data_IF_859983230479
#
_entry.id   IF_859983230479
#
_cell.length_a   1.000
_cell.length_b   1.000
_cell.length_c   1.000
_cell.angle_alpha   90.00
_cell.angle_beta   90.00
_cell.angle_gamma   90.00
#
_symmetry.space_group_name_H-M   'P 1'
#
loop_
_entity.id
_entity.type
_entity.pdbx_description
1 polymer ?
#
# COMPACT_ATOMS: atom_id res chain seq x y z
N UNK A 1 2.28 19.35 -8.86
CA UNK A 1 2.45 18.79 -10.66
C UNK A 1 2.67 17.65 -10.40
N UNK A 2 2.71 16.39 -10.98
CA UNK A 2 2.85 15.35 -11.32
C UNK A 2 4.13 15.25 -11.81
N UNK A 3 4.88 14.28 -11.56
CA UNK A 3 6.05 14.18 -11.95
C UNK A 3 5.66 12.82 -13.04
N UNK A 4 5.78 13.52 -14.50
CA UNK A 4 5.70 12.91 -15.88
C UNK A 4 7.05 11.45 -15.82
N UNK A 5 8.39 12.07 -15.38
CA UNK A 5 9.32 10.98 -15.70
C UNK A 5 9.41 9.80 -14.79
N UNK A 6 8.84 9.88 -13.45
CA UNK A 6 8.29 9.07 -12.75
C UNK A 6 7.18 7.58 -13.45
N UNK A 7 6.52 8.75 -13.76
CA UNK A 7 5.07 8.01 -13.95
C UNK A 7 5.35 7.35 -15.28
N UNK A 8 6.03 7.87 -16.30
CA UNK A 8 6.45 7.19 -17.77
C UNK A 8 7.54 5.76 -17.10
N UNK A 9 8.26 5.98 -16.24
CA UNK A 9 9.38 4.68 -15.44
C UNK A 9 8.48 3.63 -14.95
N UNK A 10 7.91 3.96 -14.15
CA UNK A 10 6.67 2.85 -14.12
C UNK A 10 5.72 2.42 -14.73
N UNK A 11 5.00 3.03 -15.85
CA UNK A 11 4.61 2.67 -17.23
C UNK A 11 5.10 2.02 -17.59
N UNK A 12 6.70 2.11 -17.94
CA UNK A 12 7.58 1.10 -18.88
C UNK A 12 7.75 0.00 -18.08
N UNK A 13 8.14 0.23 -16.81
CA UNK A 13 8.31 -1.26 -15.84
C UNK A 13 7.08 -2.01 -15.62
N UNK A 14 6.18 -1.42 -16.03
CA UNK A 14 4.54 -2.48 -15.90
C UNK A 14 4.84 -2.87 -17.64
N UNK A 15 5.27 -2.61 -18.36
CA UNK A 15 4.90 -2.69 -19.61
C UNK A 15 5.93 -4.11 -19.96
N UNK A 16 7.46 -3.87 -19.17
CA UNK A 16 8.26 -4.99 -19.15
C UNK A 16 7.73 -5.96 -18.65
N UNK A 17 6.59 -6.45 -16.97
CA UNK A 17 6.43 -7.22 -16.37
C UNK A 17 5.31 -7.76 -17.32
N UNK A 18 4.93 -7.97 -18.53
CA UNK A 18 3.81 -8.39 -19.19
C UNK A 18 2.38 -7.30 -19.62
N UNK A 19 2.23 -5.93 -19.41
CA UNK A 19 0.92 -5.31 -19.63
C UNK A 19 0.92 -4.32 -20.83
N UNK A 20 0.00 -4.68 -21.20
CA UNK A 20 -0.22 -3.78 -22.61
C UNK A 20 0.31 -2.20 -22.19
N UNK A 21 0.81 -1.81 -23.19
CA UNK A 21 1.10 0.15 -22.86
C UNK A 21 0.23 0.67 -22.27
N UNK A 22 -0.83 0.68 -22.84
CA UNK A 22 -2.50 1.41 -22.34
C UNK A 22 -2.84 0.54 -20.90
N UNK A 23 -2.50 -0.35 -20.66
CA UNK A 23 -3.35 -1.10 -19.30
C UNK A 23 -1.89 -0.36 -18.19
N UNK A 24 -0.54 -0.51 -18.67
CA UNK A 24 0.72 0.24 -17.86
C UNK A 24 -0.01 1.65 -17.63
N UNK A 25 0.12 2.22 -18.66
CA UNK A 25 0.16 3.76 -18.51
C UNK A 25 -1.27 4.30 -17.91
N UNK A 26 -2.52 3.46 -17.74
CA UNK A 26 -3.15 3.78 -17.00
C UNK A 26 -3.06 3.71 -15.39
N UNK A 27 -2.43 2.66 -15.16
CA UNK A 27 -2.18 1.83 -13.93
C UNK A 27 -0.72 3.08 -13.16
N UNK A 28 -0.30 3.60 -13.88
CA UNK A 28 1.36 4.61 -13.39
C UNK A 28 0.28 5.49 -12.95
N UNK A 29 -0.75 5.98 -14.19
CA UNK A 29 -1.77 7.51 -13.80
C UNK A 29 -2.47 7.36 -12.29
N UNK A 30 -3.30 6.02 -12.26
CA UNK A 30 -3.85 5.78 -11.24
C UNK A 30 -2.81 5.86 -9.66
N UNK A 31 -2.10 5.39 -10.34
CA UNK A 31 -0.85 5.61 -8.79
C UNK A 31 -0.63 6.86 -8.42
N UNK A 32 -0.19 7.90 -9.89
CA UNK A 32 0.50 9.17 -9.40
C UNK A 32 -0.67 10.36 -8.68
N UNK A 33 -1.86 10.07 -9.47
CA UNK A 33 -2.97 10.66 -8.81
C UNK A 33 -3.15 10.34 -6.86
N UNK A 34 -2.51 9.12 -6.48
CA UNK A 34 -2.92 8.97 -5.46
C UNK A 34 -4.32 7.53 -5.35
N UNK A 35 -3.55 6.13 -5.51
CA UNK A 35 -4.58 5.22 -6.08
C UNK A 35 -5.25 4.87 -4.07
N UNK A 36 -6.52 4.76 -4.02
CA UNK A 36 -7.27 4.23 -2.40
C UNK A 36 -6.99 2.65 -2.68
N UNK A 37 -6.69 2.17 -1.55
CA UNK A 37 -6.17 0.51 -1.34
C UNK A 37 -6.67 0.27 -0.18
N UNK A 38 -7.69 -0.98 -0.32
CA UNK A 38 -8.04 -1.65 1.04
C UNK A 38 -7.09 -2.53 1.72
N UNK A 39 -6.78 -2.48 2.68
CA UNK A 39 -5.52 -3.26 3.61
C UNK A 39 -6.68 -4.54 3.68
N UNK A 40 -5.96 -5.71 3.18
CA UNK A 40 -6.57 -6.99 3.95
C UNK A 40 -5.71 -7.78 4.89
N UNK A 41 -6.44 -9.01 5.51
CA UNK A 41 -5.89 -9.34 7.18
C UNK A 41 -6.05 -8.70 8.07
N UNK A 42 -6.78 -7.90 8.24
CA UNK A 42 -6.35 -6.83 9.61
C UNK A 42 -7.40 -7.87 10.51
N UNK A 43 -8.27 -8.78 10.79
CA UNK A 43 -8.88 -9.31 11.61
C UNK A 43 -7.93 -10.42 12.24
N UNK A 44 -6.49 -10.52 11.35
CA UNK A 44 -5.57 -11.50 12.36
C UNK A 44 -4.84 -10.91 13.37
N UNK A 45 -4.34 -11.64 14.65
CA UNK A 45 -3.44 -11.95 15.41
C UNK A 45 -3.84 -9.91 16.52
N UNK A 46 -2.84 -9.40 16.58
CA UNK A 46 -2.38 -8.08 17.42
C UNK A 46 -3.10 -6.65 16.12
N UNK A 47 -3.45 -6.79 14.78
CA UNK A 47 -3.56 -5.99 14.13
C UNK A 47 -4.70 -5.08 14.15
N UNK A 48 -6.10 -5.52 14.59
CA UNK A 48 -6.88 -5.22 15.31
C UNK A 48 -7.14 -3.73 16.19
N UNK A 49 -5.85 -4.63 17.30
CA UNK A 49 -5.34 -3.55 18.68
C UNK A 49 -4.54 -2.39 18.30
N UNK A 50 -3.61 -3.16 17.24
CA UNK A 50 -2.96 -1.78 16.21
C UNK A 50 -3.53 -0.78 15.59
N UNK A 51 -4.68 -1.08 14.97
CA UNK A 51 -5.80 -0.22 14.16
C UNK A 51 -6.21 0.91 15.09
N UNK A 52 -6.87 0.06 15.82
CA UNK A 52 -7.40 0.59 17.26
C UNK A 52 -6.59 1.60 18.22
N UNK A 53 -5.14 1.46 18.13
CA UNK A 53 -3.95 2.38 18.66
C UNK A 53 -3.85 3.62 17.62
N UNK A 54 -4.07 3.42 16.43
CA UNK A 54 -4.00 4.27 15.60
C UNK A 54 -4.76 5.41 15.54
N UNK A 55 -6.02 5.15 16.18
CA UNK A 55 -7.16 5.71 16.44
C UNK A 55 -7.02 7.05 17.15
N UNK A 56 -6.08 6.73 18.02
CA UNK A 56 -5.92 7.66 19.27
C UNK A 56 -5.10 8.99 18.44
N UNK A 57 -4.42 8.80 17.50
CA UNK A 57 -3.56 10.03 16.84
C UNK A 57 -3.71 10.77 15.70
N UNK A 58 -3.25 11.89 15.18
CA UNK A 58 -4.08 12.56 13.96
C UNK A 58 -3.58 11.98 12.99
N UNK A 59 -3.96 11.53 11.93
CA UNK A 59 -3.64 10.74 11.00
C UNK A 59 -2.21 11.45 10.23
N UNK A 60 -1.87 12.52 10.42
CA UNK A 60 -0.23 13.26 10.00
C UNK A 60 0.45 12.52 11.27
N UNK A 61 0.47 12.19 11.99
CA UNK A 61 1.48 11.66 13.20
C UNK A 61 1.93 9.77 12.81
N UNK A 62 0.65 9.36 11.91
CA UNK A 62 0.73 7.96 11.47
C UNK A 62 1.25 7.56 10.04
N UNK A 63 2.77 7.28 9.93
CA UNK A 63 3.05 7.28 8.49
C UNK A 63 2.67 5.74 8.43
N UNK A 64 2.35 5.85 7.14
CA UNK A 64 2.41 4.53 6.56
C UNK A 64 3.28 3.84 5.38
N UNK A 65 3.96 2.97 5.48
CA UNK A 65 4.93 2.24 4.54
C UNK A 65 4.49 1.23 3.49
N UNK A 66 4.43 1.02 2.37
CA UNK A 66 4.38 -0.16 1.89
C UNK A 66 5.78 -1.08 1.55
N UNK A 67 5.70 -2.39 2.30
CA UNK A 67 6.89 -3.04 2.28
C UNK A 67 6.86 -4.10 1.85
N UNK A 68 7.67 -5.07 0.83
CA UNK A 68 7.95 -6.17 0.10
C UNK A 68 8.38 -7.03 1.14
N UNK A 69 7.00 -8.72 1.18
CA UNK A 69 7.10 -9.31 2.39
C UNK A 69 7.75 -10.48 1.02
N UNK A 70 9.41 -10.65 0.90
CA UNK A 70 9.70 -11.75 0.02
C UNK A 70 10.15 -12.92 1.12
N UNK A 71 9.64 -12.56 2.23
CA UNK A 71 9.97 -13.87 3.04
C UNK A 71 8.66 -15.09 3.31
N UNK A 72 7.65 -14.50 3.18
CA UNK A 72 6.32 -15.18 3.28
C UNK A 72 6.82 -16.13 1.95
N UNK A 73 6.56 -17.56 2.93
CA UNK A 73 6.23 -18.85 1.90
C UNK A 73 4.89 -18.94 1.46
N UNK A 74 4.19 -17.85 1.42
CA UNK A 74 2.63 -18.07 0.86
C UNK A 74 2.36 -17.00 -0.37
N UNK A 75 2.73 -16.13 -0.61
CA UNK A 75 2.67 -15.11 -1.50
C UNK A 75 3.51 -14.28 -1.68
N UNK A 76 4.84 -14.50 -3.20
CA UNK A 76 5.90 -14.06 -3.31
C UNK A 76 5.55 -12.41 -3.54
N UNK A 77 4.58 -11.64 -3.96
CA UNK A 77 3.96 -10.81 -4.49
C UNK A 77 3.31 -9.70 -3.40
N UNK A 78 3.38 -10.77 -1.85
CA UNK A 78 2.91 -9.86 -0.68
C UNK A 78 3.43 -8.39 -0.35
N UNK A 79 2.62 -7.48 -0.50
CA UNK A 79 2.88 -6.58 0.16
C UNK A 79 2.54 -5.82 1.72
N UNK A 80 3.25 -5.85 2.30
CA UNK A 80 3.01 -5.44 3.93
C UNK A 80 2.49 -3.97 4.03
N UNK A 81 1.71 -3.74 4.71
CA UNK A 81 0.90 -2.66 4.88
C UNK A 81 1.75 -1.86 6.58
N UNK A 82 2.56 -1.29 6.58
CA UNK A 82 3.03 -1.25 8.13
C UNK A 82 3.02 0.17 8.72
N UNK A 83 2.57 0.84 9.56
CA UNK A 83 2.02 1.84 10.25
C UNK A 83 2.85 1.93 11.47
N UNK A 84 3.57 3.22 10.90
CA UNK A 84 4.61 3.48 12.08
C UNK A 84 3.88 4.93 13.24
N UNK A 85 4.13 4.70 14.36
CA UNK A 85 3.93 6.06 15.53
C UNK A 85 4.91 6.31 16.02
N UNK A 86 5.08 7.91 16.17
CA UNK A 86 6.64 8.28 16.91
C UNK A 86 7.75 6.36 17.04
N UNK A 87 8.32 6.34 16.23
CA UNK A 87 8.89 5.70 15.56
C UNK A 87 8.72 4.14 16.17
N UNK A 88 7.59 3.94 16.57
CA UNK A 88 6.94 2.10 16.79
C UNK A 88 6.13 1.99 15.46
N UNK A 89 6.65 0.64 14.68
CA UNK A 89 6.08 0.35 13.26
C UNK A 89 5.01 -1.09 13.66
N UNK A 90 4.11 -0.98 13.10
CA UNK A 90 3.28 -2.67 13.70
C UNK A 90 3.07 -2.65 12.17
N UNK A 91 2.75 -4.01 11.27
CA UNK A 91 2.55 -4.64 10.29
C UNK A 91 0.31 -4.82 10.53
N UNK A 92 0.13 -4.00 9.66
CA UNK A 92 -1.46 -3.47 9.95
C UNK A 92 -2.19 -4.64 9.10
N UNK A 93 -2.08 -5.25 7.98
CA UNK A 93 -2.26 -5.83 6.72
C UNK A 93 -1.11 -5.79 6.14
N UNK A 94 -2.21 -6.56 4.70
CA UNK A 94 -1.21 -6.71 3.17
C UNK A 94 -2.39 -6.29 2.33
N UNK A 95 -1.42 -5.60 1.23
CA UNK A 95 -2.50 -5.35 -0.23
C UNK A 95 -3.14 -6.54 -0.64
N UNK A 96 -4.24 -6.31 -1.23
CA UNK A 96 -5.22 -7.68 -1.70
C UNK A 96 -4.17 -8.29 -2.88
N UNK A 97 -4.12 -9.48 -2.72
CA UNK A 97 -3.27 -10.06 -3.99
C UNK A 97 -3.51 -9.28 -5.44
N UNK A 98 -4.56 -8.87 -6.15
CA UNK A 98 -4.34 -8.77 -7.32
C UNK A 98 -3.60 -6.72 -7.49
N UNK A 99 -4.04 -6.72 -6.50
CA UNK A 99 -3.02 -5.28 -6.57
C UNK A 99 -1.69 -5.64 -5.92
N UNK A 100 -1.51 -6.06 -5.21
CA UNK A 100 0.42 -6.79 -4.91
C UNK A 100 0.80 -7.19 -5.83
N UNK A 101 0.02 -7.98 -6.74
CA UNK A 101 0.91 -8.74 -8.30
C UNK A 101 1.54 -7.71 -8.85
N UNK A 102 0.89 -6.61 -9.50
CA UNK A 102 1.71 -5.46 -10.15
C UNK A 102 2.55 -4.33 -9.23
N UNK A 103 2.33 -4.29 -8.08
CA UNK A 103 2.70 -2.87 -7.25
C UNK A 103 3.92 -3.81 -6.63
N UNK A 104 4.36 -5.07 -6.57
CA UNK A 104 5.44 -5.55 -6.12
C UNK A 104 6.45 -5.62 -7.46
N UNK A 105 5.97 -5.51 -9.14
CA UNK A 105 6.60 -5.30 -9.91
C UNK A 105 7.45 -3.99 -10.12
N UNK A 106 6.35 -2.84 -9.84
CA UNK A 106 6.89 -1.63 -9.75
C UNK A 106 8.21 -1.41 -8.56
N UNK A 107 8.30 -1.82 -7.47
CA UNK A 107 8.51 -2.03 -6.22
C UNK A 107 10.28 -2.53 -6.50
N UNK A 108 10.16 -4.15 -7.01
CA UNK A 108 11.18 -4.38 -7.49
C UNK A 108 12.09 -4.51 -8.47
N UNK A 109 12.01 -3.25 -9.55
CA UNK A 109 12.40 -2.31 -9.95
C UNK A 109 12.85 -0.95 -9.32
N UNK A 110 12.99 -0.70 -7.89
CA UNK A 110 13.23 0.09 -7.10
C UNK A 110 12.50 1.70 -7.25
N UNK A 111 11.18 1.57 -8.10
CA UNK A 111 10.22 2.81 -7.61
C UNK A 111 9.37 2.51 -5.73
N UNK A 112 10.17 3.79 -5.22
CA UNK A 112 9.19 3.73 -4.01
C UNK A 112 7.91 4.10 -4.56
N UNK A 113 7.40 3.48 -2.76
CA UNK A 113 5.82 3.81 -3.32
C UNK A 113 5.57 4.46 -1.71
N UNK A 114 4.88 5.89 -1.64
CA UNK A 114 4.22 6.31 -0.15
C UNK A 114 3.21 6.00 -0.10
N UNK A 115 2.75 5.43 1.12
CA UNK A 115 1.60 5.27 2.13
C UNK A 115 1.13 6.62 2.43
N UNK A 116 -0.54 6.75 2.48
CA UNK A 116 -0.84 7.64 3.80
C UNK A 116 -1.85 6.75 4.12
N UNK A 117 -2.35 7.30 5.77
CA UNK A 117 -3.75 6.68 6.08
C UNK A 117 -4.78 7.92 5.43
N UNK A 118 -5.68 6.90 5.02
CA UNK A 118 -7.19 7.67 4.06
C UNK A 118 -8.21 7.42 5.23
N UNK A 119 -8.29 6.25 5.40
CA UNK A 119 -9.71 6.26 6.62
C UNK A 119 -9.50 4.72 7.30
N UNK A 120 -9.89 4.95 8.99
CA UNK A 120 -10.08 4.02 9.58
C UNK A 120 -12.09 3.10 9.49
N UNK A 121 -11.84 2.39 9.01
CA UNK A 121 -13.72 2.07 8.77
C UNK A 121 -13.95 1.07 9.64
N UNK A 122 -15.39 1.05 10.17
CA UNK A 122 -15.50 0.05 11.05
C UNK A 122 -15.81 0.54 12.78
N UNK A 123 -15.39 -0.28 13.78
CA UNK A 123 -15.53 -0.33 15.72
C UNK A 123 -17.12 0.24 15.70
N UNK A 124 -16.83 0.56 16.79
CA UNK A 124 -18.36 0.58 17.86
C UNK A 124 -18.85 -0.99 17.89
N UNK A 125 -18.16 -1.89 18.13
CA UNK A 125 -18.59 -3.05 18.36
C UNK A 125 -18.63 -4.17 16.99
N UNK A 126 -17.90 -3.24 16.40
CA UNK A 126 -17.52 -3.77 14.78
C UNK A 126 -16.32 -4.01 14.72
N UNK A 127 -15.40 -5.10 13.72
CA UNK A 127 -14.10 -4.85 13.12
C UNK A 127 -13.55 -3.81 12.36
N UNK A 128 -12.48 -3.37 12.95
CA UNK A 128 -11.46 -2.20 12.39
C UNK A 128 -11.36 -2.73 10.61
N UNK A 129 -11.33 -2.24 9.88
CA UNK A 129 -10.88 -2.02 8.55
C UNK A 129 -10.14 -0.80 8.30
N UNK A 130 -9.18 -0.61 6.78
CA UNK A 130 -8.43 0.43 6.57
C UNK A 130 -8.09 0.43 5.62
N UNK A 131 -8.43 1.87 5.16
CA UNK A 131 -8.09 2.06 3.94
C UNK A 131 -6.97 3.48 3.59
N UNK A 132 -5.94 3.02 2.68
CA UNK A 132 -4.52 4.15 2.52
C UNK A 132 -5.04 4.37 0.95
N UNK A 133 -3.58 5.80 1.12
CA UNK A 133 -3.72 6.17 -0.53
C UNK A 133 -1.94 5.43 -0.96
N UNK A 134 -2.10 5.38 -1.86
CA UNK A 134 -0.66 4.95 -2.41
C UNK A 134 -0.51 5.90 -3.47
N UNK A 135 0.80 6.18 -3.53
CA UNK A 135 1.17 7.15 -4.74
C UNK A 135 2.85 6.75 -4.97
N UNK A 136 3.17 6.85 -6.07
CA UNK A 136 4.67 7.15 -6.43
C UNK A 136 5.06 7.84 -6.07
N UNK A 137 6.20 7.69 -5.22
CA UNK A 137 7.46 8.75 -4.18
C UNK A 137 8.04 9.88 -5.14
#
# INVERSE_FOLDING_TARGET
MYNRSEIVKAANKLATAGLTKSQAFKRAWELAKGKTLVVKGVLQGKRQTAINHMQQYDPSEVTINLERNTTSYFEEDAIEVVATIHGNSYCVGYLASSVAEWLSKIMDFGTALKGALKQIVGGNGLYYGLRIDAKIA
#
